data_IF_628456729403
#
_entry.id   IF_628456729403
#
_cell.length_a   1.000
_cell.length_b   1.000
_cell.length_c   1.000
_cell.angle_alpha   90.00
_cell.angle_beta   90.00
_cell.angle_gamma   90.00
#
_symmetry.space_group_name_H-M   'P 1'
#
loop_
_entity.id
_entity.type
_entity.pdbx_description
1 polymer ?
#
# COMPACT_ATOMS: atom_id res chain seq x y z
N UNK A 1 48.49 49.55 -19.19
CA UNK A 1 47.77 49.01 -19.80
C UNK A 1 47.63 47.47 -19.73
N UNK A 2 47.24 46.93 -18.29
CA UNK A 2 47.42 45.88 -17.64
C UNK A 2 45.57 45.10 -18.24
N UNK A 3 46.50 44.02 -18.93
CA UNK A 3 45.49 42.85 -19.23
C UNK A 3 44.70 41.81 -18.10
N UNK A 4 43.33 42.60 -17.95
CA UNK A 4 42.81 41.26 -16.87
C UNK A 4 42.55 40.07 -17.71
N UNK A 5 43.08 39.20 -17.47
CA UNK A 5 42.89 37.76 -17.88
C UNK A 5 41.22 37.33 -16.90
N UNK A 6 40.17 37.66 -17.83
CA UNK A 6 38.90 36.24 -16.81
C UNK A 6 39.46 35.28 -16.94
N UNK A 7 39.27 34.01 -16.10
CA UNK A 7 39.16 32.66 -16.04
C UNK A 7 37.39 32.75 -16.40
N UNK A 8 37.21 31.53 -17.03
CA UNK A 8 35.75 31.11 -17.43
C UNK A 8 35.31 30.60 -15.81
N UNK A 9 34.02 30.68 -15.50
CA UNK A 9 33.43 30.46 -14.35
C UNK A 9 32.74 29.17 -14.45
N UNK A 10 32.70 28.34 -13.67
CA UNK A 10 32.52 26.93 -14.06
C UNK A 10 30.96 27.18 -14.36
N UNK A 11 30.72 26.20 -15.32
CA UNK A 11 29.20 25.84 -15.60
C UNK A 11 28.52 25.65 -14.87
N UNK A 12 27.55 26.04 -13.80
CA UNK A 12 26.29 25.42 -13.51
C UNK A 12 26.08 24.30 -14.28
N UNK A 13 26.11 23.05 -14.01
CA UNK A 13 25.98 21.68 -14.45
C UNK A 13 24.60 22.28 -13.25
N UNK A 14 23.07 22.88 -14.29
CA UNK A 14 21.49 22.45 -13.63
C UNK A 14 21.49 20.97 -14.48
N UNK A 15 21.86 20.40 -13.07
CA UNK A 15 20.89 18.81 -13.37
C UNK A 15 19.66 19.55 -13.29
N UNK A 16 18.96 18.59 -14.79
CA UNK A 16 17.34 18.91 -14.67
C UNK A 16 17.24 17.90 -13.93
N UNK A 17 16.91 18.17 -12.65
CA UNK A 17 15.81 17.64 -11.58
C UNK A 17 14.74 17.21 -11.99
N UNK A 18 14.64 16.12 -12.72
CA UNK A 18 13.16 15.87 -12.76
C UNK A 18 12.21 16.28 -11.67
N UNK A 19 11.54 16.82 -11.91
CA UNK A 19 10.15 17.06 -10.64
C UNK A 19 9.24 16.29 -10.41
N UNK A 20 10.10 15.11 -9.71
CA UNK A 20 9.43 14.19 -8.89
C UNK A 20 7.69 14.17 -8.40
N UNK A 21 7.87 15.94 -7.77
CA UNK A 21 6.77 15.63 -7.19
C UNK A 21 5.64 16.43 -8.22
N UNK A 22 5.87 16.51 -9.55
CA UNK A 22 5.20 17.21 -10.51
C UNK A 22 4.51 15.72 -11.15
N UNK A 23 5.94 14.67 -11.58
CA UNK A 23 5.23 13.63 -12.36
C UNK A 23 4.07 12.79 -11.58
N UNK A 24 4.33 12.36 -10.05
CA UNK A 24 3.90 11.98 -9.24
C UNK A 24 2.03 12.69 -9.79
N UNK A 25 2.38 13.57 -9.13
CA UNK A 25 0.53 14.34 -9.06
C UNK A 25 0.21 14.23 -10.42
N UNK A 26 0.74 14.37 -11.27
CA UNK A 26 0.08 14.55 -12.59
C UNK A 26 -0.24 13.01 -13.37
N UNK A 27 0.34 12.04 -12.89
CA UNK A 27 0.68 10.35 -14.00
C UNK A 27 0.42 9.24 -12.70
N UNK A 28 1.29 9.49 -12.07
CA UNK A 28 0.95 8.32 -10.63
C UNK A 28 0.06 8.50 -9.71
N UNK A 29 -0.46 9.30 -9.12
CA UNK A 29 -1.03 9.62 -7.38
C UNK A 29 -2.36 8.95 -8.67
N UNK A 30 -2.87 9.58 -9.88
CA UNK A 30 -4.27 9.68 -10.17
C UNK A 30 -4.47 7.39 -10.20
N UNK A 31 -3.64 7.34 -10.87
CA UNK A 31 -3.23 6.08 -11.54
C UNK A 31 -3.63 4.75 -9.79
N UNK A 32 -2.39 4.97 -9.07
CA UNK A 32 -2.34 4.33 -7.43
C UNK A 32 -3.68 4.66 -7.12
N UNK A 33 -4.77 5.93 -7.18
CA UNK A 33 -5.75 5.79 -6.23
C UNK A 33 -6.76 4.99 -7.32
N UNK A 34 -6.68 5.25 -8.43
CA UNK A 34 -7.59 4.11 -8.90
C UNK A 34 -7.82 2.90 -9.03
N UNK A 35 -6.24 2.76 -8.76
CA UNK A 35 -5.91 1.32 -8.83
C UNK A 35 -7.06 1.00 -6.73
N UNK A 36 -6.77 1.44 -6.26
CA UNK A 36 -6.66 1.19 -4.71
C UNK A 36 -8.30 1.60 -4.86
N UNK A 37 -9.06 2.16 -5.33
CA UNK A 37 -10.53 1.96 -5.71
C UNK A 37 -11.07 1.02 -6.21
N UNK A 38 -10.59 0.40 -7.73
CA UNK A 38 -10.92 -0.91 -7.79
C UNK A 38 -10.34 -1.55 -7.96
N UNK A 39 -9.24 -2.46 -7.36
CA UNK A 39 -8.45 -3.21 -6.73
C UNK A 39 -8.11 -3.92 -7.97
N UNK A 40 -8.34 -3.27 -9.11
CA UNK A 40 -8.06 -3.60 -10.30
C UNK A 40 -6.66 -2.89 -10.96
N UNK A 41 -5.68 -4.19 -11.54
CA UNK A 41 -4.82 -3.67 -12.12
C UNK A 41 -4.88 -2.29 -13.25
N UNK A 42 -4.56 -2.05 -13.83
CA UNK A 42 -4.53 -0.63 -14.72
C UNK A 42 -4.17 -1.17 -16.38
N UNK A 43 -5.23 -0.77 -17.14
CA UNK A 43 -5.10 -1.23 -18.33
C UNK A 43 -3.85 -1.43 -19.24
N UNK A 44 -3.00 -1.98 -19.92
CA UNK A 44 -2.43 -2.19 -20.75
C UNK A 44 -1.46 -1.27 -20.97
N UNK A 45 -1.93 -0.01 -22.00
CA UNK A 45 -1.29 0.74 -22.08
C UNK A 45 -0.85 1.62 -21.33
N UNK A 46 -2.47 2.16 -20.19
CA UNK A 46 -1.94 3.09 -19.35
C UNK A 46 -0.80 2.59 -18.01
N UNK A 47 -1.07 1.39 -18.19
CA UNK A 47 0.29 0.42 -17.49
C UNK A 47 1.62 0.15 -17.72
N UNK A 48 1.90 0.19 -19.01
CA UNK A 48 3.22 0.59 -20.06
C UNK A 48 3.96 2.17 -19.06
N UNK A 49 2.74 2.90 -19.68
CA UNK A 49 3.19 3.96 -19.10
C UNK A 49 3.47 4.92 -18.13
N UNK A 50 2.69 4.76 -17.01
CA UNK A 50 2.83 4.21 -15.56
C UNK A 50 4.14 3.64 -15.02
N UNK A 51 4.44 2.85 -15.64
CA UNK A 51 5.66 1.87 -15.17
C UNK A 51 7.09 1.98 -15.97
N UNK A 52 6.50 2.85 -17.48
CA UNK A 52 7.86 3.60 -17.97
C UNK A 52 8.39 4.71 -16.99
N UNK A 53 7.02 5.06 -16.92
CA UNK A 53 7.45 6.73 -15.90
C UNK A 53 8.27 6.48 -14.79
N UNK A 54 7.95 5.56 -14.13
CA UNK A 54 8.62 4.89 -12.47
C UNK A 54 9.95 4.55 -13.07
N UNK A 55 10.13 4.08 -13.88
CA UNK A 55 11.55 3.05 -13.99
C UNK A 55 12.40 4.92 -14.55
N UNK A 56 11.64 5.55 -15.79
CA UNK A 56 12.57 7.03 -16.07
C UNK A 56 12.92 8.33 -14.83
N UNK A 57 12.29 7.90 -13.91
CA UNK A 57 11.83 8.69 -12.17
C UNK A 57 13.90 8.25 -11.71
N UNK A 58 13.67 6.81 -11.54
CA UNK A 58 14.96 6.08 -10.66
C UNK A 58 16.00 5.87 -11.53
N UNK A 59 15.94 6.17 -12.76
CA UNK A 59 16.72 6.05 -13.78
C UNK A 59 17.60 7.37 -13.88
N UNK A 60 16.67 8.32 -14.05
CA UNK A 60 17.36 9.62 -14.60
C UNK A 60 18.14 10.36 -13.38
N UNK A 61 17.63 10.54 -12.13
CA UNK A 61 17.91 10.76 -10.58
C UNK A 61 18.13 9.07 -9.86
N UNK A 62 19.16 8.52 -10.28
CA UNK A 62 19.92 7.17 -9.29
C UNK A 62 20.00 7.59 -7.90
N UNK A 63 20.39 8.84 -7.60
CA UNK A 63 20.73 9.23 -6.10
C UNK A 63 19.18 9.64 -5.37
N UNK A 64 18.54 10.26 -5.90
CA UNK A 64 17.04 11.02 -4.94
C UNK A 64 16.12 10.36 -6.10
N UNK A 65 15.72 10.15 -7.32
CA UNK A 65 14.72 9.37 -7.94
C UNK A 65 13.91 8.47 -6.84
N UNK A 66 14.36 7.29 -6.73
CA UNK A 66 13.55 6.36 -5.51
C UNK A 66 13.42 6.78 -4.34
N UNK A 67 14.30 7.75 -3.46
CA UNK A 67 14.29 8.25 -2.60
C UNK A 67 12.56 8.80 -2.21
N UNK A 68 12.82 10.19 -3.25
CA UNK A 68 11.27 11.00 -3.41
C UNK A 68 10.34 10.23 -3.57
N UNK A 69 10.17 8.97 -4.65
CA UNK A 69 9.48 8.50 -4.98
C UNK A 69 8.85 7.47 -3.99
N UNK A 70 9.50 6.87 -3.26
CA UNK A 70 9.02 6.21 -1.99
C UNK A 70 8.52 6.78 -1.07
N UNK A 71 9.06 8.09 -0.89
CA UNK A 71 8.68 8.99 0.56
C UNK A 71 7.12 9.51 0.11
N UNK A 72 7.25 9.91 -1.19
CA UNK A 72 5.68 10.52 -1.85
C UNK A 72 4.46 9.52 -1.41
N UNK A 73 4.54 8.50 -1.99
CA UNK A 73 3.86 7.05 -1.59
C UNK A 73 3.78 6.62 -0.52
N UNK A 74 4.82 6.95 0.80
CA UNK A 74 4.36 6.92 2.18
C UNK A 74 3.48 7.74 2.78
N UNK A 75 3.72 9.01 1.96
CA UNK A 75 2.11 10.44 2.39
C UNK A 75 1.07 10.23 1.75
N UNK A 76 1.28 9.50 0.67
CA UNK A 76 -0.32 9.32 -0.09
C UNK A 76 -0.47 8.31 0.80
N UNK A 77 -0.01 6.89 1.27
CA UNK A 77 -0.81 5.85 2.06
C UNK A 77 -1.87 6.31 3.14
N UNK A 78 -0.93 7.45 3.82
CA UNK A 78 -1.07 7.88 5.16
C UNK A 78 -2.34 9.03 4.80
N UNK A 79 -2.46 9.60 4.34
CA UNK A 79 -3.45 10.68 3.69
C UNK A 79 -4.82 9.81 3.03
N UNK A 80 -4.34 8.81 2.41
CA UNK A 80 -5.50 7.72 1.78
C UNK A 80 -5.97 6.81 2.89
N UNK A 81 -5.30 6.07 3.51
CA UNK A 81 -5.72 5.66 4.80
C UNK A 81 -6.78 6.43 6.14
N UNK A 82 -6.15 7.77 6.56
CA UNK A 82 -6.95 8.52 7.10
C UNK A 82 -8.05 9.27 6.75
N UNK A 83 -8.42 9.31 5.54
CA UNK A 83 -9.81 9.66 4.38
C UNK A 83 -10.89 8.19 5.30
N UNK A 84 -9.96 6.78 4.80
CA UNK A 84 -11.15 5.41 5.09
C UNK A 84 -11.29 6.16 6.45
N UNK A 85 -10.46 6.39 7.52
CA UNK A 85 -10.93 6.42 9.10
C UNK A 85 -11.61 7.28 9.26
N UNK A 86 -11.59 8.74 8.66
CA UNK A 86 -12.80 9.75 8.51
C UNK A 86 -14.03 9.37 7.78
N UNK A 87 -13.66 8.75 7.19
CA UNK A 87 -15.58 8.13 6.59
C UNK A 87 -15.63 6.57 7.63
N UNK A 88 -15.31 6.66 8.30
CA UNK A 88 -15.65 5.42 9.33
C UNK A 88 -17.09 5.72 9.78
N UNK A 89 -18.14 4.97 9.96
CA UNK A 89 -19.20 5.29 11.00
C UNK A 89 -18.97 5.60 12.12
N UNK A 90 -20.02 6.47 12.58
CA UNK A 90 -19.91 7.01 14.31
C UNK A 90 -20.87 5.40 15.15
N UNK A 91 -21.49 4.58 14.72
CA UNK A 91 -21.79 3.62 15.39
C UNK A 91 -20.94 2.41 15.37
N UNK A 92 -20.84 1.97 17.07
CA UNK A 92 -20.34 0.81 17.18
C UNK A 92 -20.57 -0.23 16.18
N UNK A 93 -21.92 -0.60 16.12
CA UNK A 93 -22.92 -1.91 15.70
C UNK A 93 -22.18 -1.87 14.27
N UNK A 94 -21.96 -0.65 13.60
CA UNK A 94 -21.99 -0.78 12.39
C UNK A 94 -20.37 -0.64 11.60
N UNK A 95 -19.39 -0.38 12.62
CA UNK A 95 -18.23 -0.20 12.50
C UNK A 95 -16.94 -1.39 12.20
N UNK A 96 -17.38 -2.63 12.64
CA UNK A 96 -17.08 -3.75 12.46
C UNK A 96 -17.00 -3.99 10.71
N UNK A 97 -18.42 -4.38 10.20
CA UNK A 97 -18.51 -4.76 9.02
C UNK A 97 -18.01 -3.56 8.00
N UNK A 98 -17.60 -2.45 8.13
CA UNK A 98 -16.97 -0.96 7.72
C UNK A 98 -15.66 -1.27 7.58
N UNK A 99 -14.82 -1.93 8.72
CA UNK A 99 -13.40 -2.03 8.62
C UNK A 99 -13.15 -3.48 7.93
N UNK A 100 -13.83 -4.55 8.20
CA UNK A 100 -13.77 -5.57 7.54
C UNK A 100 -13.82 -5.58 5.53
N UNK A 101 -14.62 -4.84 5.41
CA UNK A 101 -14.86 -4.20 3.85
C UNK A 101 -13.72 -3.71 3.37
N UNK A 102 -13.44 -2.56 4.43
CA UNK A 102 -12.34 -1.09 3.61
C UNK A 102 -11.16 -2.09 4.03
N UNK A 103 -10.71 -3.12 4.83
CA UNK A 103 -9.38 -3.77 4.75
C UNK A 103 -9.20 -4.92 3.47
N UNK A 104 -10.50 -5.57 3.20
CA UNK A 104 -10.20 -6.43 2.12
C UNK A 104 -9.97 -5.67 0.96
N UNK A 105 -10.89 -4.44 1.25
CA UNK A 105 -10.82 -3.59 -0.52
C UNK A 105 -9.18 -2.83 -0.43
N UNK A 106 -9.11 -2.73 0.15
CA UNK A 106 -7.70 -1.75 0.60
C UNK A 106 -6.32 -2.87 0.70
N UNK A 107 -6.25 -3.89 1.34
CA UNK A 107 -5.36 -5.03 0.76
C UNK A 107 -4.86 -5.31 -0.49
N UNK A 108 -6.40 -5.73 -1.15
CA UNK A 108 -6.00 -6.05 -2.73
C UNK A 108 -5.64 -4.96 -3.30
N UNK A 109 -6.55 -3.69 -3.25
CA UNK A 109 -5.92 -2.54 -3.96
C UNK A 109 -3.74 -2.44 -3.61
N UNK A 110 -3.29 -2.63 -2.49
CA UNK A 110 -2.32 -2.35 -2.53
C UNK A 110 -1.26 -3.63 -2.75
N UNK A 111 -2.00 -4.55 -2.98
CA UNK A 111 -1.16 -5.46 -3.88
C UNK A 111 -1.00 -5.35 -5.11
N UNK A 112 -2.49 -5.21 -5.70
CA UNK A 112 -1.91 -4.61 -7.10
C UNK A 112 -1.21 -3.15 -7.35
N UNK A 113 -0.98 -2.22 -6.37
CA UNK A 113 0.23 -0.96 -6.58
C UNK A 113 1.72 -1.23 -6.12
N UNK A 114 1.70 -2.65 -5.44
CA UNK A 114 2.93 -2.68 -5.21
C UNK A 114 3.84 -3.74 -6.31
N UNK A 115 2.61 -4.27 -7.23
CA UNK A 115 2.80 -4.95 -8.58
C UNK A 115 3.58 -3.87 -9.46
N UNK A 116 3.13 -2.69 -9.48
CA UNK A 116 3.16 -1.47 -10.16
C UNK A 116 4.45 -0.98 -10.07
N UNK A 117 4.74 -0.80 -8.31
CA UNK A 117 6.38 -0.51 -8.02
C UNK A 117 7.18 -1.41 -8.29
N UNK A 118 6.71 -2.79 -8.85
CA UNK A 118 8.10 -3.53 -8.63
C UNK A 118 9.19 -2.87 -8.63
N UNK A 119 10.17 -1.92 -9.81
CA UNK A 119 10.94 -1.53 -10.53
C UNK A 119 11.05 -1.09 -8.69
N UNK A 120 10.48 0.36 -7.50
CA UNK A 120 11.56 1.22 -6.84
C UNK A 120 11.28 -0.53 -5.95
N UNK A 121 10.59 -1.38 -5.37
CA UNK A 121 10.90 -2.49 -4.93
C UNK A 121 12.45 -2.70 -5.29
N UNK A 122 12.57 -3.23 -6.24
CA UNK A 122 13.87 -3.96 -6.89
C UNK A 122 15.17 -3.19 -7.00
N UNK A 123 15.46 -2.07 -7.22
CA UNK A 123 15.74 -0.90 -7.20
C UNK A 123 16.69 -0.23 -6.35
N UNK A 124 15.41 0.21 -5.82
CA UNK A 124 15.87 1.19 -4.47
C UNK A 124 15.73 0.51 -3.27
N UNK A 125 14.67 -0.16 -3.18
CA UNK A 125 13.96 -0.67 -1.30
C UNK A 125 15.57 -2.45 -1.53
N UNK A 126 15.48 -2.74 -2.30
CA UNK A 126 16.31 -3.93 -1.81
C UNK A 126 17.74 -3.14 -1.51
N UNK A 127 18.19 -2.33 -2.41
CA UNK A 127 19.33 -1.68 -2.30
C UNK A 127 19.78 -0.61 -1.15
N UNK A 128 18.76 -0.16 -0.59
CA UNK A 128 18.77 0.48 0.99
C UNK A 128 18.74 -0.57 1.76
N UNK A 129 18.27 -1.68 1.82
CA UNK A 129 18.00 -2.75 2.63
C UNK A 129 19.78 -3.33 3.00
N UNK A 130 20.23 -3.21 1.87
CA UNK A 130 21.46 -4.55 1.52
C UNK A 130 22.28 -3.12 2.28
N UNK A 131 22.35 -2.17 1.86
CA UNK A 131 22.91 -0.61 2.55
C UNK A 131 22.76 -0.75 4.28
N UNK A 132 22.42 -1.75 4.56
CA UNK A 132 21.90 -1.73 6.25
C UNK A 132 20.83 -1.27 6.24
N UNK A 133 19.86 -0.39 6.09
CA UNK A 133 18.70 0.29 6.18
C UNK A 133 17.36 -0.34 6.42
N UNK A 134 17.19 -0.52 7.59
CA UNK A 134 16.45 -1.91 8.26
C UNK A 134 14.48 -0.54 8.06
N UNK A 135 14.74 0.45 8.22
CA UNK A 135 13.30 1.13 7.98
C UNK A 135 12.32 1.30 6.83
N UNK A 136 13.36 0.89 5.86
CA UNK A 136 12.84 0.90 4.42
C UNK A 136 12.37 -0.57 4.30
N UNK A 137 11.07 -0.42 4.25
CA UNK A 137 10.20 -1.59 3.53
C UNK A 137 9.74 -1.50 2.22
N UNK A 138 9.57 -2.68 1.86
CA UNK A 138 8.62 -2.72 0.29
C UNK A 138 6.89 -2.05 0.42
N UNK A 139 7.09 -1.79 -0.99
CA UNK A 139 5.49 -0.72 -0.76
C UNK A 139 4.49 -1.31 -0.31
N UNK A 140 4.19 -2.86 -0.16
CA UNK A 140 3.12 -3.62 0.14
C UNK A 140 3.15 -2.89 1.70
N UNK A 141 3.98 -3.13 2.25
CA UNK A 141 4.94 -3.11 3.68
C UNK A 141 4.47 -1.88 4.40
N UNK A 142 4.91 -1.02 3.54
CA UNK A 142 4.37 0.16 3.73
C UNK A 142 2.81 0.91 4.09
N UNK A 143 2.09 0.39 2.75
CA UNK A 143 1.03 0.45 2.71
C UNK A 143 0.15 -0.23 4.09
N UNK A 144 0.33 -1.75 4.12
CA UNK A 144 0.08 -2.73 5.65
C UNK A 144 0.30 -1.90 6.89
N UNK A 145 1.50 -0.96 6.75
CA UNK A 145 2.28 0.24 8.45
C UNK A 145 1.09 0.79 8.06
N UNK A 146 0.85 1.70 7.55
CA UNK A 146 0.06 2.74 6.96
C UNK A 146 -1.53 2.48 7.67
N UNK A 147 -2.09 1.65 7.03
CA UNK A 147 -3.61 1.12 7.70
C UNK A 147 -3.48 0.64 8.93
N UNK A 148 -2.07 -0.44 10.09
CA UNK A 148 -2.53 -0.06 11.11
C UNK A 148 -1.99 1.34 11.91
N UNK A 149 -1.18 2.30 11.75
CA UNK A 149 -1.17 3.16 12.07
C UNK A 149 -2.32 4.56 12.13
N UNK A 150 -2.74 4.75 10.79
CA UNK A 150 -4.09 5.63 10.75
C UNK A 150 -5.77 4.93 10.48
N UNK A 151 -5.38 3.63 10.61
CA UNK A 151 -7.10 2.66 10.65
C UNK A 151 -6.95 2.20 11.65
N UNK A 152 -6.26 1.38 12.09
CA UNK A 152 -6.59 0.03 13.28
C UNK A 152 -6.17 0.56 14.50
N UNK A 153 -4.94 1.07 14.73
CA UNK A 153 -4.52 1.37 16.13
C UNK A 153 -6.07 2.80 16.28
N UNK A 154 -6.57 3.84 15.48
CA UNK A 154 -7.20 4.63 16.03
C UNK A 154 -8.42 4.08 16.16
N UNK A 155 -8.66 3.05 15.63
CA UNK A 155 -10.11 2.74 15.68
C UNK A 155 -10.51 1.55 16.44
N UNK A 156 -9.17 1.07 17.15
CA UNK A 156 -8.60 -0.61 17.74
C UNK A 156 -10.15 -0.81 19.22
N UNK A 157 -9.92 0.42 19.75
CA UNK A 157 -11.00 0.23 20.86
C UNK A 157 -12.65 0.17 20.74
N UNK A 158 -12.83 1.27 19.84
CA UNK A 158 -14.06 0.91 18.87
C UNK A 158 -14.69 -0.84 18.36
N UNK A 159 -13.78 -1.19 17.92
CA UNK A 159 -13.83 -2.30 17.33
C UNK A 159 -13.79 -3.42 17.88
N UNK A 160 -12.85 -3.37 19.22
CA UNK A 160 -13.13 -4.05 20.94
C UNK A 160 -14.48 -4.37 21.09
N UNK A 161 -15.30 -2.61 21.46
CA UNK A 161 -16.39 -2.60 21.79
C UNK A 161 -17.28 -3.11 20.91
N UNK A 162 -17.38 -2.99 19.56
CA UNK A 162 -18.57 -3.81 18.86
C UNK A 162 -18.05 -5.34 18.97
N UNK A 163 -17.17 -6.14 18.71
CA UNK A 163 -17.12 -7.11 19.22
C UNK A 163 -17.94 -7.32 20.47
N UNK A 164 -17.51 -6.91 21.55
CA UNK A 164 -17.82 -7.13 23.23
C UNK A 164 -19.52 -7.49 23.02
N UNK A 165 -20.10 -6.00 22.01
CA UNK A 165 -21.40 -6.26 22.26
C UNK A 165 -22.32 -7.26 21.16
N UNK A 166 -21.74 -8.11 20.52
CA UNK A 166 -22.05 -9.13 19.92
C UNK A 166 -21.52 -10.35 19.78
N UNK A 167 -20.93 -10.19 21.51
CA UNK A 167 -20.23 -11.94 21.56
C UNK A 167 -21.55 -12.33 23.51
N UNK A 168 -22.25 -12.94 23.23
CA UNK A 168 -22.44 -13.67 24.38
C UNK A 168 -21.34 -15.29 24.18
N UNK A 169 -20.86 -14.93 22.93
CA UNK A 169 -19.56 -16.34 22.77
C UNK A 169 -18.62 -15.24 21.97
N UNK A 170 -17.48 -15.96 22.45
CA UNK A 170 -16.52 -15.24 22.36
C UNK A 170 -15.96 -15.13 20.86
N UNK A 171 -15.62 -14.03 19.69
CA UNK A 171 -15.38 -14.14 18.79
C UNK A 171 -14.92 -14.68 17.97
N UNK A 172 -14.78 -15.01 16.68
CA UNK A 172 -13.46 -15.68 15.77
C UNK A 172 -12.28 -14.55 15.38
N UNK A 173 -12.77 -13.02 15.65
CA UNK A 173 -11.01 -12.46 15.73
C UNK A 173 -10.48 -11.94 16.96
N UNK A 174 -11.36 -12.73 17.75
CA UNK A 174 -10.28 -12.37 19.34
C UNK A 174 -9.62 -13.62 19.56
N UNK A 175 -10.10 -15.04 19.37
CA UNK A 175 -9.29 -15.91 18.89
C UNK A 175 -8.07 -15.86 17.67
N UNK A 176 -8.36 -14.92 16.31
CA UNK A 176 -7.16 -14.66 15.53
C UNK A 176 -6.12 -13.62 16.48
N UNK A 177 -6.97 -12.47 17.32
CA UNK A 177 -5.87 -11.60 17.77
C UNK A 177 -5.21 -12.26 19.09
N UNK A 178 -5.92 -13.46 19.74
CA UNK A 178 -4.87 -13.88 20.71
C UNK A 178 -3.78 -14.94 20.07
N UNK A 179 -4.44 -15.56 18.87
CA UNK A 179 -3.26 -16.45 17.96
C UNK A 179 -2.37 -15.52 17.56
N UNK A 180 -2.37 -14.14 17.06
CA UNK A 180 -1.37 -13.38 16.45
C UNK A 180 -0.53 -12.58 17.72
N UNK A 181 -0.91 -12.57 18.86
CA UNK A 181 -0.10 -12.05 19.94
C UNK A 181 0.33 -13.58 20.44
N UNK A 182 0.44 -14.45 20.54
CA UNK A 182 1.09 -15.95 21.03
C UNK A 182 1.99 -15.96 19.58
N UNK A 183 1.98 -16.06 18.53
CA UNK A 183 3.03 -15.75 17.70
C UNK A 183 3.81 -14.60 16.66
N UNK A 184 4.87 -13.86 17.70
CA UNK A 184 5.75 -12.92 17.85
C UNK A 184 6.52 -13.16 16.90
N UNK A 185 6.93 -14.71 15.98
CA UNK A 185 7.58 -14.65 14.72
C UNK A 185 6.96 -14.95 13.11
N UNK A 186 5.79 -14.46 13.15
CA UNK A 186 4.80 -14.75 11.92
C UNK A 186 5.78 -13.67 10.64
N UNK A 187 6.55 -14.17 9.88
CA UNK A 187 6.75 -13.74 8.04
C UNK A 187 5.35 -13.75 7.81
N UNK A 188 5.93 -12.42 6.22
CA UNK A 188 4.88 -12.24 5.60
C UNK A 188 4.51 -13.31 4.86
N UNK A 189 4.43 -14.24 4.87
CA UNK A 189 4.36 -15.66 4.07
C UNK A 189 2.76 -16.35 4.69
N UNK A 190 3.05 -16.37 6.28
CA UNK A 190 1.73 -16.60 6.86
C UNK A 190 1.06 -16.00 6.70
N UNK A 191 0.41 -14.43 6.89
CA UNK A 191 -0.92 -13.33 6.61
C UNK A 191 -1.33 -13.63 5.22
N UNK A 192 -0.36 -13.98 4.09
CA UNK A 192 -1.43 -14.55 2.98
C UNK A 192 -2.04 -15.98 3.03
N UNK A 193 -1.70 -17.01 4.05
CA UNK A 193 -2.08 -18.71 3.96
C UNK A 193 -3.19 -18.05 4.75
N UNK A 194 -3.29 -17.30 5.98
CA UNK A 194 -4.66 -17.17 6.75
C UNK A 194 -5.58 -16.82 6.05
N UNK A 195 -5.56 -15.82 5.54
CA UNK A 195 -7.03 -15.06 4.45
C UNK A 195 -7.14 -15.88 3.64
N UNK A 196 -7.11 -17.17 2.97
CA UNK A 196 -7.37 -17.80 2.01
C UNK A 196 -8.26 -18.84 2.85
N UNK A 197 -7.95 -19.62 4.23
CA UNK A 197 -8.79 -20.16 4.61
C UNK A 197 -10.12 -20.43 5.20
N UNK A 198 -10.44 -18.66 5.14
CA UNK A 198 -11.94 -18.11 5.77
C UNK A 198 -12.94 -18.38 4.72
N UNK A 199 -12.47 -18.26 3.58
CA UNK A 199 -13.44 -18.38 2.01
C UNK A 199 -13.87 -19.98 1.84
N UNK A 200 -13.22 -21.01 2.63
CA UNK A 200 -14.12 -22.69 2.19
C UNK A 200 -15.11 -22.64 3.16
N UNK A 201 -15.73 -21.56 4.10
CA UNK A 201 -16.82 -22.33 4.60
C UNK A 201 -18.04 -21.46 3.95
N UNK A 202 -18.34 -21.32 2.67
CA UNK A 202 -19.59 -20.69 2.00
C UNK A 202 -20.51 -22.15 1.35
N UNK A 203 -21.24 -22.65 1.65
CA UNK A 203 -21.53 -23.64 0.85
C UNK A 203 -22.30 -23.39 -0.08
N UNK A 204 -21.87 -24.06 -1.62
CA UNK A 204 -22.54 -24.08 -2.48
C UNK A 204 -23.59 -23.57 -2.93
N UNK A 205 -24.49 -22.86 -3.32
CA UNK A 205 -26.05 -23.27 -3.78
C UNK A 205 -25.72 -23.05 -5.32
N UNK A 206 -25.92 -24.66 -5.76
CA UNK A 206 -26.86 -25.19 -6.98
C UNK A 206 -26.32 -26.03 -7.90
N UNK A 207 -26.22 -27.16 -7.48
CA UNK A 207 -26.66 -28.32 -8.29
C UNK A 207 -27.67 -29.05 -8.55
N UNK A 208 -28.99 -28.29 -9.73
CA UNK A 208 -29.92 -28.54 -9.60
C UNK A 208 -29.89 -30.03 -10.16
N UNK A 209 -30.48 -31.24 -9.96
CA UNK A 209 -30.99 -32.23 -10.49
C UNK A 209 -31.86 -32.22 -11.74
N UNK A 210 -30.47 -33.16 -12.93
CA UNK A 210 -30.81 -33.50 -13.94
C UNK A 210 -30.77 -35.02 -13.87
N UNK A 211 -31.96 -35.85 -13.26
CA UNK A 211 -32.21 -37.08 -13.69
C UNK A 211 -32.39 -37.40 -15.13
N UNK A 212 -31.86 -38.88 -15.14
CA UNK A 212 -32.03 -39.17 -16.95
C UNK A 212 -33.48 -39.50 -17.27
N UNK A 213 -33.86 -38.89 -18.71
CA UNK A 213 -34.41 -39.85 -19.71
C UNK A 213 -34.11 -39.19 -20.88
#
# INVERSE_FOLDING_TARGET
MVATSQSPSPRSSGSMSVDVLQIWQRQLEPAVALMLRTQESLGRATHAAVYTTIYNVIMTDREHGGHRLYTLLCVFYAAYTAKIFEAAPKDNALVLAYYDSQWIRFTRGATVVDRLFNYLNRDYVSLQRDEGRKDVKTVLHVALTQWKLNMLDPIAWRLEAALNLNTEEPSPIAQIAAKLASDDAMTAADFSTMCVRTIQFAPNPSEGDHGPN
#
